data_IF_730109418138
#
_entry.id   IF_730109418138
#
_cell.length_a   1.000
_cell.length_b   1.000
_cell.length_c   1.000
_cell.angle_alpha   90.00
_cell.angle_beta   90.00
_cell.angle_gamma   90.00
#
_symmetry.space_group_name_H-M   'P 1'
#
loop_
_entity.id
_entity.type
_entity.pdbx_description
1 polymer ?
#
# COMPACT_ATOMS: atom_id res chain seq x y z
N UNK A 1 -11.72 -22.06 -4.55
CA UNK A 1 -10.50 -22.11 -4.32
C UNK A 1 -9.39 -21.53 -4.95
N UNK A 2 -8.71 -20.18 -4.32
CA UNK A 2 -7.53 -19.66 -5.44
C UNK A 2 -6.39 -20.61 -5.60
N UNK A 3 -5.56 -20.69 -6.69
CA UNK A 3 -4.47 -21.21 -6.66
C UNK A 3 -3.72 -20.68 -5.98
N UNK A 4 -2.74 -21.68 -4.51
CA UNK A 4 -1.46 -21.26 -3.69
C UNK A 4 -0.41 -21.29 -4.74
N UNK A 5 0.30 -20.30 -4.40
CA UNK A 5 1.83 -20.44 -5.30
C UNK A 5 2.89 -20.85 -4.39
N UNK A 6 3.61 -22.00 -4.70
CA UNK A 6 4.32 -22.41 -4.68
C UNK A 6 5.98 -21.74 -3.82
N UNK A 7 5.41 -20.52 -2.57
CA UNK A 7 6.37 -19.68 -2.62
C UNK A 7 6.51 -19.57 -0.98
N UNK A 8 7.61 -19.62 -0.60
CA UNK A 8 8.56 -19.71 0.49
C UNK A 8 7.70 -18.58 1.27
N UNK A 9 7.86 -18.35 2.81
CA UNK A 9 8.06 -17.14 3.71
C UNK A 9 8.61 -15.98 3.10
N UNK A 10 9.99 -16.39 2.85
CA UNK A 10 11.37 -15.52 2.43
C UNK A 10 10.61 -14.52 1.02
N UNK A 11 10.02 -15.31 0.19
CA UNK A 11 9.71 -14.91 -1.05
C UNK A 11 8.34 -14.49 -0.92
N UNK A 12 7.45 -15.08 -0.32
CA UNK A 12 6.45 -13.46 -0.06
C UNK A 12 6.98 -12.55 0.70
N UNK A 13 7.53 -12.61 1.68
CA UNK A 13 8.13 -11.04 2.20
C UNK A 13 8.96 -10.30 0.84
N UNK A 14 10.00 -11.23 0.45
CA UNK A 14 11.09 -10.50 -0.72
C UNK A 14 10.32 -9.97 -1.31
N UNK A 15 9.10 -10.65 -2.27
CA UNK A 15 7.97 -9.83 -3.28
C UNK A 15 6.80 -8.47 -2.58
N UNK A 16 6.58 -9.04 -1.66
CA UNK A 16 5.35 -7.92 -1.56
C UNK A 16 5.61 -6.87 -1.29
N UNK A 17 5.70 -5.53 -2.51
CA UNK A 17 6.23 -4.20 -2.57
C UNK A 17 4.79 -3.23 -2.58
N UNK A 18 4.44 -2.21 -2.60
CA UNK A 18 3.81 -1.33 -2.85
C UNK A 18 3.73 -1.03 -4.04
N UNK A 19 2.27 -1.48 -4.22
CA UNK A 19 1.91 -2.10 -5.73
C UNK A 19 1.04 -0.70 -6.03
N UNK A 20 1.54 0.31 -7.18
CA UNK A 20 0.86 1.58 -7.69
C UNK A 20 0.68 1.30 -9.15
N UNK A 21 1.74 0.91 -9.94
CA UNK A 21 1.41 1.01 -11.29
C UNK A 21 0.98 -0.10 -12.12
N UNK A 22 1.00 -1.24 -11.70
CA UNK A 22 0.37 -2.44 -12.00
C UNK A 22 -0.85 -2.64 -11.53
N UNK A 23 -1.57 -1.63 -10.61
CA UNK A 23 -3.05 -2.25 -10.71
C UNK A 23 -4.04 -2.45 -11.65
N UNK A 24 -4.76 -3.22 -11.81
CA UNK A 24 -5.70 -3.55 -13.05
C UNK A 24 -7.03 -2.75 -12.01
N UNK A 25 -7.84 -1.32 -12.88
CA UNK A 25 -8.65 -1.10 -12.01
C UNK A 25 -9.98 -1.28 -12.59
N UNK A 26 -9.91 -1.77 -14.02
CA UNK A 26 -11.27 -2.53 -14.53
C UNK A 26 -11.51 -3.72 -13.60
N UNK A 27 -10.41 -4.66 -13.14
CA UNK A 27 -10.96 -6.01 -12.51
C UNK A 27 -11.61 -5.33 -10.93
N UNK A 28 -12.77 -6.05 -10.72
CA UNK A 28 -13.16 -5.78 -9.37
C UNK A 28 -12.35 -6.33 -8.35
N UNK A 29 -12.05 -6.80 -6.94
CA UNK A 29 -11.62 -7.53 -5.74
C UNK A 29 -13.02 -8.14 -5.27
N UNK A 30 -12.94 -9.77 -5.63
CA UNK A 30 -14.00 -10.40 -5.11
C UNK A 30 -14.25 -10.49 -3.88
N UNK A 31 -15.16 -10.22 -3.11
CA UNK A 31 -15.60 -10.36 -1.87
C UNK A 31 -15.15 -11.61 -0.61
N UNK A 32 -15.23 -12.82 -1.43
CA UNK A 32 -14.18 -14.10 -1.29
C UNK A 32 -12.54 -13.34 -0.52
N UNK A 33 -11.95 -12.81 -1.49
CA UNK A 33 -10.86 -12.35 -1.38
C UNK A 33 -10.46 -11.30 -0.01
N UNK A 34 -11.21 -10.37 0.01
CA UNK A 34 -11.17 -9.58 0.88
C UNK A 34 -11.44 -10.57 2.53
N UNK A 35 -12.56 -11.27 2.27
CA UNK A 35 -12.62 -12.23 3.66
C UNK A 35 -11.32 -13.00 4.27
N UNK A 36 -10.93 -13.61 3.08
CA UNK A 36 -9.77 -14.30 3.28
C UNK A 36 -8.33 -13.35 3.85
N UNK A 37 -8.63 -12.66 2.98
CA UNK A 37 -7.40 -11.52 3.64
C UNK A 37 -7.72 -10.80 5.67
N UNK A 38 -8.85 -10.68 5.37
CA UNK A 38 -9.16 -9.98 6.54
C UNK A 38 -9.05 -11.16 7.71
N UNK A 39 -9.36 -12.47 7.35
CA UNK A 39 -9.13 -13.78 8.25
C UNK A 39 -7.81 -13.93 8.78
N UNK A 40 -6.69 -13.75 7.89
CA UNK A 40 -5.52 -13.89 7.77
C UNK A 40 -4.78 -12.85 8.67
N UNK A 41 -5.70 -11.35 8.67
CA UNK A 41 -5.28 -10.30 9.06
C UNK A 41 -5.48 -10.77 10.94
N UNK A 42 -6.85 -11.30 11.23
CA UNK A 42 -6.78 -11.37 12.55
C UNK A 42 -6.18 -12.06 13.42
N UNK A 43 -5.10 -13.31 12.29
CA UNK A 43 -4.16 -13.98 13.39
C UNK A 43 -2.79 -13.24 14.39
N UNK A 44 -3.02 -11.29 13.88
CA UNK A 44 -2.05 -10.80 13.89
C UNK A 44 -2.14 -10.86 16.00
N UNK A 45 -1.25 -10.52 16.52
CA UNK A 45 -1.15 -10.84 18.03
C UNK A 45 -1.88 -9.29 18.16
N UNK A 46 -2.29 -9.33 19.70
CA UNK A 46 -2.65 -8.12 20.39
C UNK A 46 -2.60 -8.47 21.76
N UNK A 47 -2.27 -7.25 22.45
CA UNK A 47 -2.03 -6.92 23.94
C UNK A 47 -3.24 -7.77 24.74
N UNK A 48 -3.52 -8.75 25.36
CA UNK A 48 -4.89 -9.30 26.01
C UNK A 48 -5.54 -9.93 25.42
N UNK A 49 -4.77 -10.32 23.94
CA UNK A 49 -6.28 -10.67 23.02
C UNK A 49 -7.30 -9.25 22.44
N UNK A 50 -6.93 -8.35 23.01
CA UNK A 50 -7.92 -7.22 22.86
C UNK A 50 -8.55 -7.26 21.54
N UNK A 51 -7.67 -7.21 20.52
CA UNK A 51 -8.29 -7.16 19.03
C UNK A 51 -9.18 -5.66 18.70
N UNK A 52 -8.53 -4.90 19.32
CA UNK A 52 -8.85 -3.47 19.08
C UNK A 52 -8.77 -2.57 18.04
N UNK A 53 -8.30 -3.44 16.68
CA UNK A 53 -8.17 -3.05 15.57
C UNK A 53 -10.35 -2.64 15.06
N UNK A 54 -10.31 -2.02 14.21
CA UNK A 54 -11.86 -2.10 13.12
C UNK A 54 -11.17 -2.28 11.66
N UNK A 55 -11.83 -3.32 10.82
CA UNK A 55 -11.81 -2.82 9.14
C UNK A 55 -12.94 -1.69 8.42
N UNK A 56 -12.54 -1.21 7.74
CA UNK A 56 -14.03 -0.54 7.02
C UNK A 56 -13.16 -1.08 5.23
N UNK A 57 -14.25 -1.98 4.59
CA UNK A 57 -14.08 -2.35 3.55
C UNK A 57 -15.02 -1.04 2.63
N UNK A 58 -14.03 -0.14 1.77
CA UNK A 58 -15.22 0.56 1.15
C UNK A 58 -15.32 -0.03 -0.38
N UNK A 59 -16.27 -0.55 -1.20
CA UNK A 59 -16.02 -0.57 -2.36
C UNK A 59 -16.90 -0.09 -2.92
N UNK A 60 -17.49 0.60 -2.35
CA UNK A 60 -18.37 2.02 -3.74
C UNK A 60 -17.53 2.95 -4.33
N UNK A 61 -17.32 3.28 -5.58
CA UNK A 61 -16.91 4.07 -6.04
C UNK A 61 -17.04 5.49 -5.65
N UNK A 62 -18.05 6.48 -5.42
CA UNK A 62 -17.97 7.03 -5.35
C UNK A 62 -17.50 7.54 -3.76
N UNK A 63 -17.91 6.72 -2.93
CA UNK A 63 -16.97 6.84 -1.62
C UNK A 63 -15.33 6.35 -1.73
N UNK A 64 -15.26 5.60 -2.80
CA UNK A 64 -13.42 5.60 -2.50
C UNK A 64 -13.00 6.79 -3.85
N UNK A 65 -13.76 7.69 -4.66
CA UNK A 65 -13.25 8.77 -5.22
C UNK A 65 -13.83 10.06 -3.76
N UNK A 66 -14.27 10.17 -3.59
CA UNK A 66 -14.48 10.85 -2.75
C UNK A 66 -13.27 11.14 -1.41
N UNK A 67 -12.81 9.66 -0.75
CA UNK A 67 -11.70 9.32 -0.10
C UNK A 67 -10.23 10.05 -0.82
N UNK A 68 -10.14 9.25 -2.37
CA UNK A 68 -9.19 9.87 -3.02
C UNK A 68 -8.67 11.11 -2.99
N UNK A 69 -9.76 11.81 -3.14
CA UNK A 69 -9.89 13.43 -4.00
C UNK A 69 -9.11 14.01 -2.38
N UNK A 70 -9.41 13.39 -0.82
CA UNK A 70 -9.12 14.22 0.44
C UNK A 70 -7.56 13.54 0.48
N UNK A 71 -7.15 12.18 -0.02
CA UNK A 71 -6.08 11.70 -0.17
C UNK A 71 -4.69 12.69 -0.88
N UNK A 72 -5.46 12.96 -1.77
CA UNK A 72 -4.97 13.82 -3.03
C UNK A 72 -4.27 14.82 -2.11
N UNK A 73 -5.20 15.58 -1.33
CA UNK A 73 -5.10 16.80 -0.89
C UNK A 73 -3.47 17.16 0.15
N UNK A 74 -3.87 16.23 1.12
CA UNK A 74 -2.95 14.91 1.83
C UNK A 74 -1.61 15.47 1.61
N UNK A 75 -1.25 14.60 0.20
CA UNK A 75 -0.29 13.75 -0.25
C UNK A 75 0.06 15.47 -1.05
N UNK A 76 -0.09 15.80 -1.42
CA UNK A 76 0.26 17.69 -2.73
C UNK A 76 1.20 17.71 -1.40
N UNK A 77 0.49 18.19 -0.28
CA UNK A 77 1.43 18.48 0.90
C UNK A 77 2.61 18.14 1.54
N UNK A 78 2.57 16.67 1.24
CA UNK A 78 3.52 15.86 1.85
C UNK A 78 4.52 15.68 0.91
N UNK A 79 4.23 15.96 -0.93
CA UNK A 79 5.48 15.84 -1.45
C UNK A 79 6.02 17.20 -1.42
N UNK A 80 5.90 18.51 -1.03
CA UNK A 80 5.86 19.37 -1.21
C UNK A 80 7.03 19.63 0.44
N UNK A 81 6.83 18.80 1.60
CA UNK A 81 7.51 18.55 2.69
C UNK A 81 9.30 18.02 2.60
N UNK A 82 10.10 19.22 2.63
CA UNK A 82 11.66 18.40 2.65
C UNK A 82 12.22 17.60 3.83
N UNK A 83 12.87 16.92 3.69
CA UNK A 83 13.48 15.97 4.52
C UNK A 83 12.48 14.57 5.18
N UNK A 84 11.30 14.63 4.42
CA UNK A 84 10.09 13.58 4.52
C UNK A 84 9.72 12.63 4.16
N UNK A 85 9.87 12.88 2.12
CA UNK A 85 9.21 11.98 1.29
C UNK A 85 10.49 11.43 0.80
N UNK A 86 10.08 10.39 0.11
CA UNK A 86 11.39 9.84 -0.41
C UNK A 86 12.50 10.51 -1.31
N UNK A 87 11.56 11.58 -2.50
CA UNK A 87 13.12 12.72 -3.38
C UNK A 87 14.00 13.24 -2.24
N UNK A 88 13.61 13.25 -0.79
CA UNK A 88 14.21 14.14 -0.29
C UNK A 88 14.73 13.89 1.18
N UNK A 89 14.41 12.87 1.48
CA UNK A 89 14.66 11.93 2.78
C UNK A 89 15.96 11.78 2.80
N UNK A 90 16.45 11.60 1.87
CA UNK A 90 17.91 10.63 1.79
C UNK A 90 18.77 11.72 1.35
N UNK A 91 20.20 12.01 2.07
CA UNK A 91 20.85 12.89 2.07
C UNK A 91 22.37 12.89 1.71
N UNK A 92 22.20 11.85 0.97
CA UNK A 92 23.68 10.96 0.87
C UNK A 92 23.73 11.26 -0.52
N UNK A 93 25.02 10.52 -1.01
CA UNK A 93 25.60 10.47 -2.83
C UNK A 93 25.25 9.33 -3.43
N UNK A 94 24.99 8.43 -2.31
CA UNK A 94 24.97 7.08 -3.60
C UNK A 94 23.99 6.93 -4.37
N UNK A 95 24.04 7.22 -5.97
CA UNK A 95 23.27 7.11 -6.61
C UNK A 95 22.39 6.22 -6.79
N UNK A 96 22.72 5.25 -7.14
CA UNK A 96 21.99 3.55 -6.73
C UNK A 96 20.62 4.26 -5.85
N UNK A 97 20.79 4.14 -4.70
CA UNK A 97 19.69 4.73 -3.69
C UNK A 97 19.27 5.90 -3.85
N UNK A 98 19.64 7.18 -5.00
CA UNK A 98 18.86 7.94 -5.50
C UNK A 98 18.14 8.24 -6.47
N UNK A 99 18.60 7.07 -7.11
CA UNK A 99 17.55 6.64 -8.30
C UNK A 99 16.58 6.01 -7.99
N UNK A 100 16.49 4.95 -6.48
CA UNK A 100 15.55 3.81 -6.37
C UNK A 100 14.61 5.04 -5.49
N UNK A 101 15.29 6.27 -4.86
CA UNK A 101 14.16 6.86 -4.21
C UNK A 101 13.21 7.68 -4.95
N UNK A 102 13.47 7.95 -6.28
CA UNK A 102 13.18 8.65 -7.32
C UNK A 102 11.97 7.87 -7.77
N UNK A 103 12.29 6.56 -8.68
CA UNK A 103 11.17 5.69 -8.80
C UNK A 103 10.37 5.32 -7.59
N UNK A 104 10.36 5.53 -6.40
CA UNK A 104 9.27 5.38 -5.19
C UNK A 104 8.76 6.64 -5.21
N UNK A 105 9.14 7.96 -5.70
CA UNK A 105 8.51 8.96 -5.17
C UNK A 105 7.46 9.18 -6.55
N UNK A 106 7.75 8.54 -8.12
CA UNK A 106 7.42 8.59 -9.13
C UNK A 106 6.50 7.59 -8.97
N UNK A 107 6.00 6.23 -8.54
CA UNK A 107 5.71 5.37 -8.07
C UNK A 107 4.23 6.09 -7.15
N UNK A 108 4.56 7.00 -6.36
CA UNK A 108 3.80 7.76 -5.15
C UNK A 108 2.54 8.43 -6.38
N UNK A 109 3.45 9.23 -6.86
CA UNK A 109 2.64 10.58 -7.52
C UNK A 109 1.41 9.64 -8.82
N UNK A 110 2.16 8.85 -9.37
CA UNK A 110 1.35 7.70 -10.17
C UNK A 110 -0.19 7.69 -9.84
N UNK A 111 -0.60 6.93 -8.64
CA UNK A 111 -1.62 6.74 -7.65
C UNK A 111 -2.16 7.70 -7.02
N UNK A 112 -1.59 8.96 -6.41
CA UNK A 112 -1.65 9.85 -5.29
C UNK A 112 -3.42 10.36 -5.94
#
# INVERSE_FOLDING_TARGET
>A
MTQLLPLSADEVLATTRAVRKRLDFDRPVEDEVLRECLELALQAPSGSNAQSWRFVVVTDPDKKQALGELYRQAFDIYEQLDGINAATIYRGDDLERLEQQQRVMGSARYLA
#
